data_IF_938938680785
#
_entry.id   IF_938938680785
#
_cell.length_a   1.000
_cell.length_b   1.000
_cell.length_c   1.000
_cell.angle_alpha   90.00
_cell.angle_beta   90.00
_cell.angle_gamma   90.00
#
_symmetry.space_group_name_H-M   'P 1'
#
loop_
_entity.id
_entity.type
_entity.pdbx_description
1 polymer ?
#
# COMPACT_ATOMS: atom_id res chain seq x y z
N UNK A 1 19.57 -3.45 13.12
CA UNK A 1 20.10 -5.02 12.79
C UNK A 1 19.63 -4.86 11.37
N UNK A 2 20.81 -4.17 10.06
CA UNK A 2 20.36 -4.33 8.92
C UNK A 2 19.18 -5.52 8.23
N UNK A 3 18.54 -5.24 7.72
CA UNK A 3 18.03 -6.74 7.03
C UNK A 3 18.88 -7.18 5.64
N UNK A 4 18.96 -8.59 5.35
CA UNK A 4 20.23 -8.89 4.68
C UNK A 4 19.64 -8.29 3.38
N UNK A 5 20.39 -7.49 2.40
CA UNK A 5 20.31 -7.20 0.86
C UNK A 5 20.69 -8.40 0.37
N UNK A 6 19.67 -9.27 -0.21
CA UNK A 6 20.25 -10.39 -1.20
C UNK A 6 20.47 -9.95 -2.51
N UNK A 7 21.69 -10.01 -2.67
CA UNK A 7 22.25 -9.63 -4.34
C UNK A 7 21.24 -9.74 -5.47
N UNK A 8 21.08 -8.57 -5.97
CA UNK A 8 20.20 -8.60 -7.60
C UNK A 8 19.18 -8.76 -7.34
N UNK A 9 18.46 -8.42 -6.18
CA UNK A 9 16.96 -8.04 -6.55
C UNK A 9 16.20 -7.47 -5.38
N UNK A 10 15.97 -5.76 -6.02
CA UNK A 10 15.46 -4.89 -4.94
C UNK A 10 13.76 -5.20 -5.07
N UNK A 11 13.45 -4.98 -3.76
CA UNK A 11 11.57 -5.04 -3.85
C UNK A 11 10.95 -3.77 -4.66
N UNK A 12 10.42 -4.33 -5.26
CA UNK A 12 9.67 -3.67 -6.11
C UNK A 12 8.11 -2.96 -5.30
N UNK A 13 7.89 -1.86 -5.60
CA UNK A 13 7.01 -1.27 -4.54
C UNK A 13 6.04 -0.43 -5.86
N UNK A 14 4.80 -0.68 -5.65
CA UNK A 14 3.73 0.44 -6.83
C UNK A 14 3.55 1.14 -5.96
N UNK A 15 3.44 2.64 -6.72
CA UNK A 15 3.22 3.85 -5.71
C UNK A 15 1.91 4.60 -7.14
N UNK A 16 0.92 5.11 -6.32
CA UNK A 16 -0.12 5.86 -6.93
C UNK A 16 -0.74 6.68 -6.52
N UNK A 17 -1.32 7.92 -6.93
CA UNK A 17 -1.97 9.04 -6.32
C UNK A 17 -2.70 9.53 -7.14
N UNK A 18 -3.68 10.15 -6.56
CA UNK A 18 -4.28 11.53 -7.43
C UNK A 18 -3.83 12.44 -8.01
N UNK A 19 -4.38 13.87 -7.93
CA UNK A 19 -3.70 15.36 -8.16
C UNK A 19 -3.61 15.73 -6.89
N UNK A 20 -4.15 15.24 -5.91
CA UNK A 20 -3.67 15.95 -4.88
C UNK A 20 -2.68 15.78 -3.88
N UNK A 21 -2.38 14.70 -4.19
CA UNK A 21 -0.88 14.35 -3.83
C UNK A 21 0.44 13.63 -4.41
N UNK A 22 0.60 14.64 -5.25
CA UNK A 22 1.65 14.45 -6.57
C UNK A 22 3.18 14.61 -5.42
N UNK A 23 2.92 15.81 -4.69
CA UNK A 23 4.13 16.11 -4.27
C UNK A 23 4.52 15.57 -2.98
N UNK A 24 3.67 14.78 -2.28
CA UNK A 24 3.68 13.50 -1.03
C UNK A 24 4.25 11.92 -1.73
N UNK A 25 3.64 11.79 -3.08
CA UNK A 25 3.90 11.11 -3.77
C UNK A 25 5.24 10.64 -4.60
N UNK A 26 6.01 12.39 -4.84
CA UNK A 26 7.22 12.57 -5.00
C UNK A 26 8.39 12.32 -4.04
N UNK A 27 8.12 12.96 -2.79
CA UNK A 27 8.52 12.83 -1.49
C UNK A 27 8.68 11.54 -0.90
N UNK A 28 7.39 10.31 -0.93
CA UNK A 28 8.31 9.06 -0.94
C UNK A 28 8.44 8.61 -1.58
N UNK A 29 8.92 8.39 -2.94
CA UNK A 29 9.42 7.78 -3.70
C UNK A 29 11.07 8.11 -3.64
N UNK A 30 11.54 9.54 -3.13
CA UNK A 30 12.57 9.70 -3.35
C UNK A 30 13.30 9.44 -1.77
N UNK A 31 12.44 9.21 -0.74
CA UNK A 31 12.83 8.48 0.40
C UNK A 31 12.52 7.08 0.64
N UNK A 32 12.11 6.40 -0.79
CA UNK A 32 12.03 4.59 -0.36
C UNK A 32 13.23 4.45 -1.48
N UNK A 33 13.17 5.20 -2.38
CA UNK A 33 14.58 5.03 -3.70
C UNK A 33 15.66 4.72 -2.82
N UNK A 34 16.42 5.99 -1.87
CA UNK A 34 17.10 6.00 -1.38
C UNK A 34 17.71 5.49 0.00
N UNK A 35 16.31 4.45 0.18
CA UNK A 35 16.58 3.26 1.04
C UNK A 35 16.98 1.58 0.30
N UNK A 36 16.88 2.20 -1.02
CA UNK A 36 17.13 0.56 -1.80
C UNK A 36 15.98 0.05 -2.44
N UNK A 37 14.65 0.56 -2.38
CA UNK A 37 13.58 0.03 -2.92
C UNK A 37 13.41 0.20 -4.31
N UNK A 38 13.03 -0.33 -4.97
CA UNK A 38 12.43 -0.10 -6.81
C UNK A 38 10.95 0.83 -6.49
N UNK A 39 11.15 1.71 -7.00
CA UNK A 39 9.50 2.66 -6.88
C UNK A 39 9.10 2.47 -8.38
N UNK A 40 7.88 1.92 -8.59
CA UNK A 40 7.29 1.58 -9.82
C UNK A 40 6.09 2.83 -9.60
N UNK A 41 5.97 3.93 -10.55
CA UNK A 41 4.96 4.86 -10.36
C UNK A 41 3.61 4.96 -11.38
N UNK A 42 2.41 4.22 -10.84
CA UNK A 42 1.32 3.92 -11.82
C UNK A 42 0.61 5.34 -11.29
N UNK A 43 1.11 6.67 -10.78
CA UNK A 43 0.12 7.42 -10.55
C UNK A 43 -0.16 8.83 -11.02
N UNK A 44 -0.75 10.10 -10.82
CA UNK A 44 -0.07 10.85 -11.61
C UNK A 44 1.09 11.75 -11.49
N UNK A 45 1.69 12.52 -12.63
CA UNK A 45 3.08 13.36 -11.92
C UNK A 45 1.85 14.82 -12.27
N UNK A 46 0.83 15.02 -12.59
CA UNK A 46 -0.01 16.61 -12.66
C UNK A 46 -0.72 16.88 -11.65
N UNK A 47 -1.05 17.71 -11.05
CA UNK A 47 -1.85 18.86 -10.25
C UNK A 47 -3.59 19.03 -11.12
N UNK A 48 -3.06 18.49 -12.21
CA UNK A 48 -4.77 18.58 -12.91
C UNK A 48 -5.71 17.22 -12.31
N UNK A 49 -6.75 17.94 -11.81
CA UNK A 49 -8.21 17.08 -11.68
C UNK A 49 -8.09 15.89 -11.82
N UNK A 50 -8.09 14.89 -11.59
CA UNK A 50 -8.38 13.08 -11.80
C UNK A 50 -9.05 12.48 -10.78
N UNK A 51 -9.27 11.26 -11.28
CA UNK A 51 -9.85 10.42 -10.89
C UNK A 51 -9.27 9.20 -10.07
N UNK A 52 -9.13 9.13 -8.66
CA UNK A 52 -8.08 8.17 -7.52
C UNK A 52 -8.45 6.76 -8.01
N UNK A 53 -9.71 6.55 -8.31
CA UNK A 53 -9.97 5.19 -8.95
C UNK A 53 -8.97 4.69 -9.81
N UNK A 54 -8.49 5.10 -11.06
CA UNK A 54 -8.10 4.68 -11.96
C UNK A 54 -6.82 4.38 -11.25
N UNK A 55 -5.90 5.08 -10.49
CA UNK A 55 -5.00 4.78 -9.79
C UNK A 55 -4.97 3.76 -8.84
N UNK A 56 -5.92 3.59 -8.25
CA UNK A 56 -5.88 2.58 -7.44
C UNK A 56 -6.04 1.13 -7.86
N UNK A 57 -6.72 1.52 -9.24
CA UNK A 57 -6.37 0.20 -10.29
C UNK A 57 -5.18 -0.39 -10.63
N UNK A 58 -4.32 0.88 -10.92
CA UNK A 58 -3.27 0.64 -11.70
C UNK A 58 -2.38 -0.43 -10.48
N UNK A 59 -2.36 0.05 -9.12
CA UNK A 59 -1.54 -0.36 -8.24
C UNK A 59 -1.85 -1.43 -8.19
N UNK A 60 -3.35 -1.88 -8.15
CA UNK A 60 -4.10 -2.77 -7.20
C UNK A 60 -3.77 -4.07 -8.03
N UNK A 61 -3.36 -4.09 -9.60
CA UNK A 61 -3.48 -4.81 -11.10
C UNK A 61 -1.74 -5.17 -10.65
N UNK A 62 -1.11 -4.19 -10.66
CA UNK A 62 0.34 -4.46 -10.46
C UNK A 62 1.02 -5.54 -9.35
N UNK A 63 -0.15 -5.20 -7.67
CA UNK A 63 0.36 -6.27 -6.82
C UNK A 63 -0.20 -7.61 -7.21
N UNK A 64 -0.92 -7.55 -7.81
CA UNK A 64 -1.65 -9.00 -7.64
C UNK A 64 -0.90 -9.62 -8.84
N UNK A 65 -0.89 -9.30 -9.59
CA UNK A 65 0.04 -9.77 -10.90
C UNK A 65 1.33 -10.15 -10.25
N UNK A 66 2.21 -9.28 -9.57
CA UNK A 66 3.06 -9.77 -8.77
C UNK A 66 4.37 -9.08 -9.42
N UNK A 67 3.90 -7.88 -10.46
CA UNK A 67 4.82 -7.18 -10.52
C UNK A 67 5.64 -6.27 -9.85
N UNK A 68 4.57 -5.76 -8.80
CA UNK A 68 5.18 -5.37 -7.45
C UNK A 68 5.07 -6.65 -5.98
N UNK A 69 5.69 -6.28 -5.20
CA UNK A 69 5.18 -7.19 -3.81
C UNK A 69 4.40 -6.48 -3.54
N UNK A 70 4.24 -5.15 -2.82
CA UNK A 70 3.52 -3.91 -2.31
C UNK A 70 3.08 -2.51 -2.87
N UNK A 71 1.89 -2.13 -2.32
CA UNK A 71 1.53 -0.99 -3.47
C UNK A 71 1.16 0.04 -2.08
N UNK A 72 1.34 1.14 -3.02
CA UNK A 72 1.70 2.61 -1.69
C UNK A 72 0.39 3.16 -2.29
N UNK A 73 -0.91 3.70 -1.41
CA UNK A 73 -1.88 4.61 -2.30
C UNK A 73 -2.26 6.17 -1.44
N UNK A 74 -1.88 7.56 -2.12
CA UNK A 74 -2.03 8.28 -1.49
C UNK A 74 -3.23 9.32 -2.51
N UNK A 75 -4.39 9.88 -1.79
CA UNK A 75 -5.18 11.25 -1.96
C UNK A 75 -5.60 12.56 -1.13
N UNK A 76 -6.47 12.91 -1.12
CA UNK A 76 -6.41 13.96 0.19
C UNK A 76 -6.35 13.22 0.95
N UNK A 77 -7.18 11.84 1.32
CA UNK A 77 -7.26 11.49 3.00
C UNK A 77 -6.98 10.07 3.33
N UNK A 78 -6.72 9.04 1.59
CA UNK A 78 -6.37 7.96 1.47
C UNK A 78 -7.91 6.97 1.51
N UNK A 79 -8.69 7.18 2.06
CA UNK A 79 -10.22 6.48 2.23
C UNK A 79 -10.84 6.32 0.78
N UNK A 80 -11.04 7.01 0.05
CA UNK A 80 -11.31 6.49 -1.67
C UNK A 80 -10.53 5.40 -2.13
N UNK A 81 -9.49 6.30 -2.05
CA UNK A 81 -8.47 5.04 -2.89
C UNK A 81 -8.24 4.06 -2.16
N UNK A 82 -8.12 3.66 -0.80
CA UNK A 82 -8.22 2.35 -0.39
C UNK A 82 -9.26 1.57 -0.74
N UNK A 83 -10.32 2.42 -1.04
CA UNK A 83 -11.69 1.54 -1.12
C UNK A 83 -11.81 0.95 -2.62
N UNK A 84 -11.16 2.12 -3.27
CA UNK A 84 -11.37 1.74 -4.69
C UNK A 84 -10.45 0.35 -5.05
N UNK A 85 -9.00 0.41 -4.14
CA UNK A 85 -8.25 -0.79 -4.75
C UNK A 85 -8.91 -1.88 -4.04
N UNK A 86 -9.70 -1.99 -2.76
CA UNK A 86 -10.10 -2.98 -1.89
C UNK A 86 -11.20 -4.03 -2.93
N UNK A 87 -11.24 -3.41 -4.33
CA UNK A 87 -12.58 -3.99 -5.15
C UNK A 87 -11.81 -4.94 -6.00
N UNK A 88 -10.61 -5.11 -6.23
CA UNK A 88 -9.86 -5.60 -6.65
C UNK A 88 -9.25 -7.00 -5.99
N UNK A 89 -9.79 -8.33 -6.63
CA UNK A 89 -9.54 -9.66 -6.17
C UNK A 89 -7.88 -9.78 -5.66
N UNK A 90 -7.81 -10.25 -4.01
CA UNK A 90 -6.94 -10.41 -3.64
C UNK A 90 -5.70 -9.33 -2.93
N UNK A 91 -6.76 -8.10 -3.28
CA UNK A 91 -6.09 -6.87 -2.72
C UNK A 91 -6.47 -6.76 -1.16
N UNK A 92 -6.01 -6.49 -0.07
CA UNK A 92 -5.77 -5.65 1.24
C UNK A 92 -5.17 -4.46 1.52
N UNK A 93 -6.51 -3.22 1.19
CA UNK A 93 -5.83 -2.21 1.67
C UNK A 93 -6.13 -1.20 2.74
N UNK A 94 -5.35 -1.11 3.57
CA UNK A 94 -5.61 -0.39 4.77
C UNK A 94 -5.04 1.36 4.51
N UNK A 95 -6.19 2.01 4.99
CA UNK A 95 -5.64 3.26 5.37
C UNK A 95 -4.98 3.43 6.54
N UNK A 96 -4.09 4.10 6.35
CA UNK A 96 -3.12 4.73 8.34
C UNK A 96 -2.91 5.84 8.17
N UNK A 97 -3.27 6.17 9.44
CA UNK A 97 -2.50 7.95 9.75
C UNK A 97 -1.58 7.92 11.00
N UNK A 98 -1.06 7.03 11.02
CA UNK A 98 -0.11 6.45 12.26
C UNK A 98 0.68 5.06 11.64
N UNK A 99 1.90 4.84 12.10
CA UNK A 99 2.84 3.67 11.90
C UNK A 99 2.18 2.53 13.00
N UNK A 100 1.97 2.36 13.95
CA UNK A 100 0.72 1.46 14.80
C UNK A 100 0.35 0.61 13.54
N UNK A 101 -0.99 1.14 13.51
CA UNK A 101 -1.82 0.67 12.61
C UNK A 101 -1.37 -0.35 11.24
N UNK A 102 -0.33 0.93 10.40
CA UNK A 102 0.31 0.17 9.73
C UNK A 102 1.13 -1.28 9.50
N UNK A 103 1.76 -0.97 10.85
CA UNK A 103 2.52 -2.42 11.48
C UNK A 103 1.50 -3.44 11.46
N UNK A 104 0.57 -3.23 12.33
CA UNK A 104 -0.43 -4.45 12.43
C UNK A 104 -1.35 -4.67 11.57
N UNK A 105 -1.43 -4.03 10.31
CA UNK A 105 -1.87 -4.55 9.23
C UNK A 105 -1.46 -5.77 8.33
N UNK A 106 -0.10 -5.42 8.30
CA UNK A 106 0.68 -6.61 7.88
C UNK A 106 0.90 -7.81 9.00
N UNK A 107 1.17 -7.47 10.36
CA UNK A 107 1.39 -8.64 10.61
C UNK A 107 -0.21 -9.69 11.14
N UNK A 108 -1.17 -9.16 11.40
CA UNK A 108 -2.49 -9.75 11.19
C UNK A 108 -3.13 -10.01 10.45
N UNK A 109 -3.05 -9.06 9.10
CA UNK A 109 -3.79 -8.93 8.11
C UNK A 109 -3.40 -9.13 6.73
N UNK A 110 -2.12 -9.42 6.48
CA UNK A 110 -1.40 -9.80 5.40
C UNK A 110 -2.30 -8.49 4.60
N UNK A 111 -1.61 -7.46 5.00
CA UNK A 111 -2.07 -6.13 4.14
C UNK A 111 -1.36 -6.10 3.02
N UNK A 112 -1.57 -6.17 1.48
CA UNK A 112 -0.80 -5.62 0.16
C UNK A 112 -0.26 -4.46 -0.12
N UNK A 113 -1.32 -3.41 0.61
CA UNK A 113 -1.13 -1.94 0.07
C UNK A 113 -1.76 -1.26 1.47
N UNK A 114 -0.78 0.07 1.46
CA UNK A 114 -1.29 0.89 2.52
C UNK A 114 -1.40 1.94 1.99
N UNK A 115 -2.67 2.39 2.30
CA UNK A 115 -3.22 4.05 1.78
C UNK A 115 -2.90 5.37 2.87
N UNK A 116 -2.42 6.26 2.45
CA UNK A 116 -2.55 7.53 3.44
C UNK A 116 -3.36 8.98 2.53
N UNK A 117 -3.78 10.27 3.71
CA UNK A 117 -4.12 10.99 3.08
C UNK A 117 -2.90 12.44 2.79
N UNK A 118 -2.60 13.01 1.95
CA UNK A 118 -1.60 14.21 1.93
C UNK A 118 -2.17 14.89 2.85
N UNK A 119 -3.81 15.53 2.94
CA UNK A 119 -4.14 16.27 3.76
C UNK A 119 -4.17 16.44 5.22
N UNK A 120 -4.06 14.51 5.04
CA UNK A 120 -4.35 14.27 6.69
C UNK A 120 -3.20 14.14 7.71
N UNK A 121 -1.81 13.75 6.93
CA UNK A 121 -0.35 13.48 7.82
C UNK A 121 0.54 14.18 6.94
N UNK A 122 1.60 14.43 7.90
CA UNK A 122 2.62 15.12 7.10
C UNK A 122 3.91 14.16 7.01
N UNK A 123 4.70 14.53 6.09
CA UNK A 123 6.14 13.46 5.04
C UNK A 123 6.42 12.83 6.24
N UNK A 124 6.93 13.01 7.43
CA UNK A 124 7.60 12.60 8.86
C UNK A 124 6.57 11.54 9.02
N UNK A 125 5.48 11.31 9.52
CA UNK A 125 4.40 10.76 9.66
C UNK A 125 4.21 9.53 8.43
N UNK A 126 4.50 9.88 6.83
CA UNK A 126 4.55 9.41 6.25
C UNK A 126 5.72 8.35 5.79
N UNK A 127 6.53 8.66 6.46
CA UNK A 127 7.78 8.08 6.15
C UNK A 127 7.61 7.13 7.02
N UNK A 128 7.76 6.99 8.31
CA UNK A 128 6.87 6.34 9.40
C UNK A 128 6.32 5.11 9.31
N UNK A 129 5.34 5.58 8.65
CA UNK A 129 3.88 4.57 8.06
C UNK A 129 4.66 3.66 6.76
N UNK A 130 5.66 3.86 5.81
CA UNK A 130 5.74 2.86 4.74
C UNK A 130 6.88 2.41 5.62
N UNK A 131 7.61 2.76 6.17
CA UNK A 131 8.83 2.16 7.07
C UNK A 131 8.24 1.09 7.41
N UNK A 132 7.61 0.88 8.76
CA UNK A 132 6.91 0.05 9.45
C UNK A 132 5.98 -1.17 8.10
N UNK A 133 4.81 -0.43 7.18
CA UNK A 133 4.44 -1.09 6.18
C UNK A 133 5.32 -2.19 5.45
N UNK A 134 6.37 -1.75 5.06
CA UNK A 134 7.57 -2.64 4.03
C UNK A 134 8.60 -3.26 4.82
N UNK A 135 8.58 -2.92 6.42
CA UNK A 135 9.57 -4.00 6.52
C UNK A 135 9.25 -5.14 7.62
N UNK A 136 7.71 -5.11 8.31
CA UNK A 136 7.11 -5.86 8.84
C UNK A 136 6.17 -7.36 8.07
N UNK A 137 6.68 -8.53 8.38
CA UNK A 137 6.47 -9.50 8.04
C UNK A 137 4.73 -9.92 8.37
N UNK A 138 4.13 -10.85 7.75
CA UNK A 138 2.68 -11.39 7.82
C UNK A 138 3.31 -12.64 9.17
N UNK A 139 2.56 -12.34 10.27
CA UNK A 139 2.68 -13.46 11.22
C UNK A 139 2.24 -14.93 10.98
N UNK A 140 1.12 -14.82 10.45
CA UNK A 140 0.03 -16.04 9.97
C UNK A 140 -0.44 -16.38 11.08
N UNK A 141 -0.46 -17.97 11.81
CA UNK A 141 -0.62 -18.85 13.00
C UNK A 141 -2.02 -18.75 13.02
N UNK A 142 -2.38 -17.96 14.44
CA UNK A 142 -3.97 -17.29 14.56
C UNK A 142 -4.67 -16.54 13.40
N UNK A 143 -4.04 -15.62 12.97
CA UNK A 143 -4.70 -14.75 12.20
C UNK A 143 -5.21 -15.14 10.90
N UNK A 144 -4.00 -16.68 10.35
CA UNK A 144 -4.35 -16.76 9.03
C UNK A 144 -6.30 -17.76 8.40
N UNK A 145 -6.93 -18.09 9.69
CA UNK A 145 -8.21 -18.41 9.61
C UNK A 145 -9.21 -16.98 9.55
N UNK A 146 -8.93 -15.83 9.76
CA UNK A 146 -9.20 -14.64 9.80
C UNK A 146 -9.14 -14.00 8.48
N UNK A 147 -7.75 -14.41 7.90
CA UNK A 147 -7.42 -14.11 6.90
C UNK A 147 -8.46 -14.40 5.43
N UNK A 148 -8.05 -16.14 5.43
CA UNK A 148 -9.21 -16.87 4.58
C UNK A 148 -10.46 -16.64 5.03
N UNK A 149 -11.16 -16.16 5.91
CA UNK A 149 -12.73 -15.89 6.10
C UNK A 149 -12.90 -14.85 5.23
N UNK A 150 -11.89 -13.56 5.09
CA UNK A 150 -12.15 -12.81 4.54
C UNK A 150 -11.76 -13.14 2.68
N UNK A 151 -11.01 -13.52 2.20
CA UNK A 151 -11.35 -14.23 0.75
C UNK A 151 -12.36 -15.08 0.23
N UNK A 152 -12.73 -16.35 1.14
CA UNK A 152 -14.09 -16.66 1.48
C UNK A 152 -14.94 -15.20 1.02
N UNK A 153 -15.09 -14.48 1.71
CA UNK A 153 -16.35 -13.22 1.59
C UNK A 153 -15.88 -12.70 0.05
N UNK A 154 -15.00 -12.48 -0.13
CA UNK A 154 -14.54 -11.84 -1.49
C UNK A 154 -15.00 -13.32 -2.55
N UNK A 155 -14.96 -13.79 -2.79
CA UNK A 155 -15.48 -14.90 -3.14
C UNK A 155 -17.24 -15.11 -3.25
N UNK A 156 -17.75 -14.72 -2.34
CA UNK A 156 -19.19 -15.02 -2.35
C UNK A 156 -19.10 -16.31 -1.55
N UNK A 157 -18.32 -17.08 -0.97
CA UNK A 157 -18.37 -18.56 -0.22
C UNK A 157 -18.19 -18.68 1.16
N UNK A 158 -19.03 -17.09 1.63
CA UNK A 158 -18.88 -17.04 3.18
C UNK A 158 -20.26 -17.11 3.72
N UNK A 159 -20.42 -18.47 4.67
CA UNK A 159 -21.96 -18.44 5.46
C UNK A 159 -21.92 -17.90 6.50
N UNK A 160 -22.81 -17.48 7.31
CA UNK A 160 -22.34 -16.86 8.55
C UNK A 160 -23.56 -18.24 9.03
#
# INVERSE_FOLDING_TARGET
MLGAVKEGNFMKIAIGNDHVAVAMKDHISEYLTAKGYEIVNFGTDSDERCDYPVYAKKVADAVVSGECELGILICGTGVGISIAANKVKGIRAVVCSEPYTAKLSRQHNNTNIVAFGARVIGEATAEMIVDEFLATSYEGGRHARRVEMIRQIEKGEFDV
#
